data_IF_560650703862
#
_entry.id   IF_560650703862
#
_cell.length_a   1.000
_cell.length_b   1.000
_cell.length_c   1.000
_cell.angle_alpha   90.00
_cell.angle_beta   90.00
_cell.angle_gamma   90.00
#
_symmetry.space_group_name_H-M   'P 1'
#
loop_
_entity.id
_entity.type
_entity.pdbx_description
1 polymer ?
#
# COMPACT_ATOMS: atom_id res chain seq x y z
N UNK A 1 10.13 -7.90 21.51
CA UNK A 1 9.61 -8.37 20.10
C UNK A 1 9.90 -8.96 19.68
N UNK A 2 9.10 -10.57 19.50
CA UNK A 2 9.47 -11.34 18.61
C UNK A 2 9.95 -11.07 17.43
N UNK A 3 11.20 -11.72 17.10
CA UNK A 3 11.77 -11.29 14.93
C UNK A 3 10.44 -12.10 14.21
N UNK A 4 10.24 -11.29 13.26
CA UNK A 4 8.92 -12.22 12.19
C UNK A 4 9.75 -12.63 10.98
N UNK A 5 9.51 -13.56 10.17
CA UNK A 5 9.51 -14.21 9.18
C UNK A 5 9.82 -12.83 7.93
N UNK A 6 10.45 -13.29 6.61
CA UNK A 6 10.10 -12.72 5.89
C UNK A 6 8.93 -12.06 5.37
N UNK A 7 8.00 -13.64 5.27
CA UNK A 7 6.54 -13.51 4.65
C UNK A 7 5.78 -12.72 5.89
N UNK A 8 5.57 -12.82 7.26
CA UNK A 8 4.86 -11.85 8.23
C UNK A 8 5.61 -10.73 7.84
N UNK A 9 6.62 -10.10 7.13
CA UNK A 9 7.20 -8.67 7.39
C UNK A 9 6.41 -8.02 6.22
N UNK A 10 6.67 -9.02 4.90
CA UNK A 10 5.69 -8.06 4.07
C UNK A 10 3.82 -8.96 4.10
N UNK A 11 3.48 -9.56 4.35
CA UNK A 11 2.21 -9.32 4.97
C UNK A 11 1.70 -8.32 5.66
N UNK A 12 2.71 -7.57 7.11
CA UNK A 12 2.50 -6.89 7.72
C UNK A 12 2.16 -5.14 6.80
N UNK A 13 3.42 -4.60 6.07
CA UNK A 13 4.21 -3.95 4.72
C UNK A 13 2.38 -3.72 4.01
N UNK A 14 2.16 -4.70 3.18
CA UNK A 14 0.99 -5.01 2.91
C UNK A 14 -0.38 -4.20 3.28
N UNK A 15 -0.49 -4.66 4.57
CA UNK A 15 -1.81 -4.61 4.92
C UNK A 15 -1.42 -2.77 5.77
N UNK A 16 -0.35 -2.26 6.09
CA UNK A 16 -0.12 -1.29 6.74
C UNK A 16 0.33 -0.16 4.93
N UNK A 17 0.68 -0.52 4.06
CA UNK A 17 0.63 0.46 2.67
C UNK A 17 -0.81 0.85 2.65
N UNK A 18 -1.64 -0.88 2.47
CA UNK A 18 -2.99 -0.40 2.33
C UNK A 18 -4.04 0.16 2.91
N UNK A 19 -3.76 0.61 4.75
CA UNK A 19 -4.62 1.28 5.39
C UNK A 19 -3.70 2.83 5.46
N UNK A 20 -3.10 3.22 5.05
CA UNK A 20 -2.07 4.29 4.59
C UNK A 20 -2.44 5.01 3.45
N UNK A 21 -2.60 3.85 2.37
CA UNK A 21 -3.50 5.16 1.22
C UNK A 21 -5.12 5.24 1.41
N UNK A 22 -5.55 3.98 2.21
CA UNK A 22 -7.11 4.37 2.32
C UNK A 22 -7.45 5.40 3.12
N UNK A 23 -6.69 5.73 3.95
CA UNK A 23 -6.29 6.79 4.72
C UNK A 23 -6.06 8.09 4.09
N UNK A 24 -4.91 8.40 3.16
CA UNK A 24 -5.22 9.24 2.51
C UNK A 24 -5.95 9.30 1.19
N UNK A 25 -6.76 8.98 0.65
CA UNK A 25 -7.94 8.97 0.30
C UNK A 25 -9.42 9.71 0.73
N UNK A 26 -9.56 8.84 1.99
CA UNK A 26 -10.37 10.10 2.89
C UNK A 26 -10.03 11.06 3.29
N UNK A 27 -8.68 11.60 3.57
CA UNK A 27 -8.36 12.90 3.92
C UNK A 27 -8.43 14.09 2.97
N UNK A 28 -9.38 15.01 3.17
CA UNK A 28 -9.74 16.04 2.81
C UNK A 28 -9.30 17.44 2.84
N UNK A 29 -7.96 17.67 3.10
CA UNK A 29 -7.01 18.84 3.49
C UNK A 29 -6.64 19.87 2.52
N UNK A 30 -6.91 20.67 1.65
CA UNK A 30 -6.21 21.31 1.02
C UNK A 30 -4.92 21.56 1.15
N UNK A 31 -4.57 22.05 1.96
CA UNK A 31 -3.17 23.11 2.15
C UNK A 31 -1.58 21.56 2.80
N UNK A 32 -2.19 20.33 2.68
CA UNK A 32 -1.49 19.46 2.38
C UNK A 32 -1.62 18.24 1.06
N UNK A 33 -2.29 18.63 0.04
CA UNK A 33 -2.83 18.18 -1.09
C UNK A 33 -1.89 17.81 -1.89
N UNK A 34 -0.42 18.06 -2.22
CA UNK A 34 0.80 17.69 -2.88
C UNK A 34 1.67 16.70 -2.16
N UNK A 35 1.86 16.75 -0.60
CA UNK A 35 2.45 15.83 0.25
C UNK A 35 1.78 14.93 0.11
N UNK A 36 0.21 15.02 0.25
CA UNK A 36 -0.55 13.10 0.11
C UNK A 36 -0.43 12.63 -1.06
N UNK A 37 -0.13 13.64 -1.90
CA UNK A 37 -0.45 13.26 -3.62
C UNK A 37 0.94 12.24 -3.43
N UNK A 38 1.78 12.51 -3.48
CA UNK A 38 2.99 11.88 -3.35
C UNK A 38 3.12 10.83 -2.46
N UNK A 39 3.06 10.58 -1.18
CA UNK A 39 2.83 9.23 -0.15
C UNK A 39 1.84 8.47 -1.03
N UNK A 40 0.55 8.69 -1.51
CA UNK A 40 -0.64 7.98 -2.16
C UNK A 40 1.18 7.16 -3.54
N UNK A 41 1.42 7.90 -4.53
CA UNK A 41 2.32 7.84 -5.11
C UNK A 41 3.13 6.47 -4.29
N UNK A 42 3.59 6.79 -3.40
CA UNK A 42 4.76 6.00 -3.13
C UNK A 42 4.09 4.73 -2.65
N UNK A 43 3.25 4.95 -1.82
CA UNK A 43 2.32 3.77 -0.87
C UNK A 43 2.08 2.87 -2.14
N UNK A 44 1.33 3.12 -3.65
CA UNK A 44 0.44 2.50 -4.31
C UNK A 44 1.89 1.67 -5.07
N UNK A 45 3.34 2.52 -5.49
CA UNK A 45 4.17 1.55 -6.44
C UNK A 45 4.90 0.76 -5.28
N UNK A 46 4.98 1.06 -4.01
CA UNK A 46 5.47 -0.37 -2.80
C UNK A 46 4.44 -1.26 -3.06
N UNK A 47 2.69 -1.07 -3.12
CA UNK A 47 2.45 -2.44 -3.44
C UNK A 47 2.30 -2.92 -4.48
N UNK A 48 2.82 -2.04 -5.87
CA UNK A 48 3.26 -2.72 -6.86
C UNK A 48 3.91 -3.98 -7.34
N UNK A 49 5.44 -3.28 -6.28
CA UNK A 49 6.64 -4.03 -6.18
C UNK A 49 6.27 -5.19 -5.34
N UNK A 50 5.23 -5.26 -4.43
CA UNK A 50 5.23 -6.51 -3.46
C UNK A 50 3.93 -7.33 -4.41
N UNK A 51 3.57 -6.70 -5.27
CA UNK A 51 2.82 -7.91 -6.24
C UNK A 51 3.21 -8.55 -6.97
N UNK A 52 4.74 -8.33 -6.90
CA UNK A 52 5.73 -9.17 -7.55
C UNK A 52 5.57 -10.57 -6.93
N UNK A 53 5.70 -10.15 -5.90
CA UNK A 53 6.26 -11.76 -5.07
C UNK A 53 5.42 -12.57 -5.17
N UNK A 54 5.18 -14.23 -5.33
CA UNK A 54 4.85 -15.42 -5.61
C UNK A 54 3.40 -15.25 -4.52
N UNK A 55 3.79 -15.00 -3.41
CA UNK A 55 2.81 -15.36 -2.82
C UNK A 55 1.62 -14.22 -2.65
N UNK A 56 1.89 -13.02 -3.37
CA UNK A 56 1.10 -11.57 -3.00
C UNK A 56 -0.22 -11.89 -2.93
N UNK A 57 -0.92 -12.73 -3.86
CA UNK A 57 -2.50 -12.98 -4.46
C UNK A 57 -2.92 -14.08 -3.42
N UNK A 58 -2.29 -14.65 -2.34
CA UNK A 58 -2.91 -15.41 -1.45
C UNK A 58 -3.03 -14.48 0.01
N UNK A 59 -1.98 -13.36 -0.05
CA UNK A 59 -2.10 -12.54 0.59
C UNK A 59 -3.25 -11.15 0.57
N UNK A 60 -3.63 -11.24 -0.57
CA UNK A 60 -4.61 -10.22 -0.62
C UNK A 60 -4.19 -9.07 -1.94
N UNK A 61 -3.23 -8.98 -2.56
CA UNK A 61 -2.89 -8.51 -3.33
C UNK A 61 -3.66 -8.72 -4.84
N UNK A 62 -4.70 -9.60 -4.95
CA UNK A 62 -5.21 -10.41 -6.52
C UNK A 62 -5.94 -9.63 -7.09
N UNK A 63 -5.25 -8.15 -6.72
CA UNK A 63 -6.47 -7.00 -7.81
C UNK A 63 -5.82 -6.08 -8.43
N UNK A 64 -6.03 -4.90 -9.52
CA UNK A 64 -5.32 -4.26 -10.49
C UNK A 64 -5.34 -3.04 -9.36
N UNK A 65 -3.72 -2.90 -9.07
CA UNK A 65 -3.59 -1.75 -7.71
C UNK A 65 -3.73 -0.39 -8.22
N UNK A 66 -3.56 -0.11 -9.84
CA UNK A 66 -3.71 0.91 -10.84
C UNK A 66 -5.80 1.63 -11.16
N UNK A 67 -6.48 0.39 -10.79
CA UNK A 67 -8.00 0.62 -10.95
C UNK A 67 -8.48 0.79 -9.75
N UNK A 68 -7.79 -0.07 -8.34
CA UNK A 68 -8.63 0.28 -7.33
C UNK A 68 -7.65 1.91 -6.76
N UNK A 69 -6.69 1.97 -7.06
CA UNK A 69 -5.95 3.62 -6.26
C UNK A 69 -5.72 3.98 -7.61
N UNK A 70 -6.45 4.93 -8.05
CA UNK A 70 -6.37 5.54 -9.28
C UNK A 70 -5.45 6.80 -8.60
N UNK A 71 -4.29 7.09 -9.00
CA UNK A 71 -3.63 8.24 -8.83
C UNK A 71 -4.03 9.69 -9.60
#
# INVERSE_FOLDING_TARGET
MRKKSAEEVLELLMRHLIVGIEELFDYKNIEGEEFQYGERVAYTECLECLQQWTNADRHGLDFDIEKRYPL
#
